data_IF_487441742886
#
_entry.id   IF_487441742886
#
_cell.length_a   1.000
_cell.length_b   1.000
_cell.length_c   1.000
_cell.angle_alpha   90.00
_cell.angle_beta   90.00
_cell.angle_gamma   90.00
#
_symmetry.space_group_name_H-M   'P 1'
#
loop_
_entity.id
_entity.type
_entity.pdbx_description
1 polymer ?
#
# COMPACT_ATOMS: atom_id res chain seq x y z
N UNK A 1 -3.42 -5.85 15.68
CA UNK A 1 -3.78 -4.95 15.71
C UNK A 1 -4.85 -4.47 16.72
N UNK A 2 -5.12 -3.55 17.20
CA UNK A 2 -6.29 -3.21 18.15
C UNK A 2 -7.73 -2.81 17.50
N UNK A 3 -9.08 -3.47 17.85
CA UNK A 3 -10.41 -2.68 17.25
C UNK A 3 -10.14 -1.94 17.45
N UNK A 4 -9.94 -1.00 18.54
CA UNK A 4 -9.93 0.71 18.40
C UNK A 4 -9.54 1.33 17.38
N UNK A 5 -8.46 1.03 16.84
CA UNK A 5 -7.55 1.48 15.56
C UNK A 5 -8.50 1.57 14.46
N UNK A 6 -9.63 0.79 14.22
CA UNK A 6 -10.00 0.58 13.25
C UNK A 6 -11.11 1.95 12.50
N UNK A 7 -11.51 2.74 13.75
CA UNK A 7 -12.35 4.00 12.90
C UNK A 7 -11.33 4.92 12.85
N UNK A 8 -9.96 4.81 13.51
CA UNK A 8 -9.19 6.26 13.21
C UNK A 8 -8.64 5.71 11.44
N UNK A 9 -8.33 4.61 11.40
CA UNK A 9 -7.52 4.24 10.08
C UNK A 9 -8.84 4.65 9.20
N UNK A 10 -9.87 3.88 9.52
CA UNK A 10 -10.69 4.19 8.24
C UNK A 10 -11.23 5.96 8.31
N UNK A 11 -11.41 6.81 9.22
CA UNK A 11 -11.44 8.21 9.33
C UNK A 11 -10.05 9.04 8.07
N UNK A 12 -9.25 8.43 8.83
CA UNK A 12 -7.48 9.03 8.49
C UNK A 12 -7.89 8.91 6.73
N UNK A 13 -7.91 7.55 6.24
CA UNK A 13 -7.71 7.06 4.58
C UNK A 13 -9.22 7.83 3.79
N UNK A 14 -10.31 7.82 4.43
CA UNK A 14 -10.81 8.63 3.98
C UNK A 14 -10.98 10.29 4.11
N UNK A 15 -10.69 10.93 5.04
CA UNK A 15 -9.62 12.17 4.81
C UNK A 15 -9.18 12.27 3.46
N UNK A 16 -7.83 11.29 3.50
CA UNK A 16 -6.94 11.19 2.02
C UNK A 16 -7.71 11.66 1.06
N UNK A 17 -8.92 10.50 1.09
CA UNK A 17 -9.33 9.99 -0.15
C UNK A 17 -10.00 11.76 -0.73
N UNK A 18 -10.92 12.26 0.09
CA UNK A 18 -11.55 13.59 0.05
C UNK A 18 -10.54 14.53 -0.40
N UNK A 19 -9.27 14.82 -0.17
CA UNK A 19 -8.44 15.79 -0.18
C UNK A 19 -7.91 15.50 -1.92
N UNK A 20 -7.64 13.56 -2.20
CA UNK A 20 -7.14 13.37 -3.65
C UNK A 20 -8.33 14.19 -4.42
N UNK A 21 -9.54 13.67 -3.67
CA UNK A 21 -10.48 13.60 -5.29
C UNK A 21 -10.61 15.30 -5.46
N UNK A 22 -10.90 15.54 -4.46
CA UNK A 22 -11.39 17.57 -4.33
C UNK A 22 -10.41 18.17 -4.83
N UNK A 23 -9.12 18.06 -4.70
CA UNK A 23 -8.24 19.17 -4.88
C UNK A 23 -6.96 18.33 -5.73
N UNK A 24 -6.36 17.37 -5.10
CA UNK A 24 -5.52 17.38 -6.24
C UNK A 24 -5.99 16.56 -7.65
N UNK A 25 -6.74 15.55 -7.87
CA UNK A 25 -7.23 15.11 -9.06
C UNK A 25 -7.58 16.35 -10.01
N UNK A 26 -7.94 17.68 -9.44
CA UNK A 26 -8.02 19.30 -10.54
C UNK A 26 -6.68 19.29 -10.54
N UNK A 27 -5.81 19.36 -10.25
CA UNK A 27 -4.89 19.72 -10.38
C UNK A 27 -4.27 18.99 -11.96
N UNK A 28 -3.56 19.50 -13.19
CA UNK A 28 -3.37 19.01 -14.52
C UNK A 28 -1.61 19.14 -14.26
N UNK A 29 -1.22 17.42 -13.56
CA UNK A 29 0.28 17.58 -13.98
C UNK A 29 0.71 17.11 -14.98
N UNK A 30 1.65 17.43 -15.35
CA UNK A 30 2.87 17.68 -16.69
C UNK A 30 3.05 16.27 -17.08
N UNK A 31 3.34 15.09 -16.25
CA UNK A 31 3.41 13.94 -16.58
C UNK A 31 2.51 13.03 -15.54
N UNK A 32 1.37 12.94 -15.81
CA UNK A 32 0.63 11.93 -15.32
C UNK A 32 0.12 12.51 -14.25
N UNK A 33 -1.36 12.03 -13.87
CA UNK A 33 -1.39 12.64 -12.44
C UNK A 33 -0.90 11.57 -10.87
N UNK A 34 -0.61 12.40 -9.99
CA UNK A 34 -0.11 11.85 -8.72
C UNK A 34 -0.95 11.39 -7.48
N UNK A 35 -0.70 10.14 -7.64
CA UNK A 35 -1.89 9.75 -6.39
C UNK A 35 -1.27 9.86 -4.85
N UNK A 36 -1.67 10.80 -3.90
CA UNK A 36 -1.38 10.97 -2.73
C UNK A 36 -1.64 9.86 -1.62
N UNK A 37 -2.85 9.21 -2.24
CA UNK A 37 -3.48 8.65 -1.10
C UNK A 37 -2.66 6.60 -1.65
N UNK A 38 -2.53 6.40 -2.69
CA UNK A 38 -1.78 5.47 -3.02
C UNK A 38 -0.65 5.15 -1.87
N UNK A 39 0.20 6.77 -1.86
CA UNK A 39 1.61 7.27 -1.64
C UNK A 39 1.59 6.76 0.29
N UNK A 40 0.56 7.70 1.02
CA UNK A 40 -0.04 7.11 2.06
C UNK A 40 0.18 5.94 2.56
N UNK A 41 -0.83 5.17 1.81
CA UNK A 41 -1.20 3.84 1.67
C UNK A 41 0.12 2.89 1.94
N UNK A 42 0.94 2.87 0.94
CA UNK A 42 2.44 2.36 1.13
C UNK A 42 3.26 2.80 2.14
N UNK A 43 3.40 4.08 2.11
CA UNK A 43 4.19 4.59 3.38
C UNK A 43 3.72 3.98 4.94
N UNK A 44 2.18 3.53 5.02
CA UNK A 44 1.56 2.82 6.05
C UNK A 44 2.21 1.77 6.45
N UNK A 45 2.00 0.89 5.29
CA UNK A 45 1.28 -0.61 5.61
C UNK A 45 2.93 -1.28 5.82
N UNK A 46 4.09 -0.56 5.25
CA UNK A 46 5.10 -0.91 5.61
C UNK A 46 5.44 -1.95 6.78
N UNK A 47 4.86 -0.36 8.14
CA UNK A 47 5.54 -0.65 9.52
C UNK A 47 3.78 -0.83 10.47
N UNK A 48 3.33 -2.36 9.48
CA UNK A 48 2.19 -2.89 10.00
C UNK A 48 2.80 -4.25 9.95
N UNK A 49 1.54 -5.07 11.45
CA UNK A 49 2.12 -6.40 10.84
C UNK A 49 0.96 -6.71 9.80
N UNK A 50 1.28 -7.81 9.66
CA UNK A 50 0.61 -8.95 8.05
C UNK A 50 -0.79 -8.58 8.29
N UNK A 51 -1.59 -9.03 9.45
CA UNK A 51 -2.78 -9.23 9.83
C UNK A 51 -3.57 -7.45 9.55
N UNK A 52 -2.71 -6.45 10.23
CA UNK A 52 -3.26 -5.11 9.96
C UNK A 52 -3.23 -4.32 9.06
N UNK A 53 -2.01 -5.21 7.80
CA UNK A 53 -1.58 -4.40 6.57
C UNK A 53 -2.49 -5.03 5.76
N UNK A 54 -2.74 -5.95 5.87
CA UNK A 54 -3.89 -6.63 5.26
C UNK A 54 -5.77 -6.09 5.16
N UNK A 55 -6.03 -5.83 6.63
CA UNK A 55 -6.98 -5.00 6.68
C UNK A 55 -7.26 -3.52 6.33
N UNK A 56 -5.97 -2.93 6.81
CA UNK A 56 -5.71 -1.40 6.18
C UNK A 56 -5.72 -1.47 4.49
N UNK A 57 -4.84 -2.67 3.69
CA UNK A 57 -5.75 -2.91 2.13
C UNK A 57 -6.58 -2.74 2.03
N UNK A 58 -7.63 -3.18 2.77
CA UNK A 58 -9.24 -3.88 2.46
C UNK A 58 -10.13 -2.35 2.99
N UNK A 59 -9.54 -1.47 3.97
CA UNK A 59 -10.37 -0.76 4.27
C UNK A 59 -10.19 0.36 3.03
N UNK A 60 -8.83 0.67 2.83
CA UNK A 60 -8.25 1.75 2.03
C UNK A 60 -8.85 1.21 0.36
N UNK A 61 -8.79 -0.13 0.06
CA UNK A 61 -9.38 -0.18 -1.41
C UNK A 61 -10.40 -0.18 -1.49
N UNK A 62 -11.40 -0.57 -0.35
CA UNK A 62 -13.36 -0.15 -0.09
C UNK A 62 -13.53 1.15 -0.10
N UNK A 63 -12.40 2.03 0.21
CA UNK A 63 -12.65 3.41 0.24
C UNK A 63 -12.26 4.19 -1.34
N UNK A 64 -11.41 3.53 -2.21
CA UNK A 64 -11.04 3.87 -2.91
C UNK A 64 -12.03 3.22 -4.25
N UNK A 65 -12.79 1.96 -4.31
CA UNK A 65 -13.71 1.91 -5.14
C UNK A 65 -14.90 2.72 -5.27
N UNK A 66 -15.04 3.85 -4.25
CA UNK A 66 -15.56 4.75 -4.27
C UNK A 66 -15.34 5.92 -5.15
N UNK A 67 -14.36 6.34 -5.72
CA UNK A 67 -13.70 7.12 -6.65
C UNK A 67 -13.95 7.14 -7.76
N UNK A 68 -14.58 8.48 -8.12
CA UNK A 68 -15.48 8.92 -9.47
C UNK A 68 -14.50 9.03 -10.70
N UNK A 69 -13.43 9.05 -10.11
CA UNK A 69 -11.98 9.18 -11.36
C UNK A 69 -11.46 8.28 -11.22
N UNK A 70 -11.31 6.95 -10.58
CA UNK A 70 -10.94 5.48 -11.21
C UNK A 70 -11.84 4.94 -11.51
N UNK A 71 -12.18 4.97 -13.42
CA UNK A 71 -12.91 3.82 -14.08
C UNK A 71 -12.23 2.56 -13.90
N UNK A 72 -12.97 1.85 -12.65
CA UNK A 72 -12.44 0.50 -12.63
C UNK A 72 -13.78 -0.23 -12.10
N UNK A 73 -13.88 -1.96 -12.27
CA UNK A 73 -15.03 -2.56 -11.30
C UNK A 73 -15.28 -2.41 -10.05
N UNK A 74 -16.10 -1.82 -9.50
CA UNK A 74 -16.30 -1.93 -7.89
C UNK A 74 -15.74 -3.30 -7.49
N UNK A 75 -14.93 -2.95 -5.97
CA UNK A 75 -14.13 -4.23 -5.34
C UNK A 75 -12.43 -4.28 -6.12
N UNK A 76 -12.40 -4.05 -6.86
CA UNK A 76 -10.72 -3.97 -7.84
C UNK A 76 -10.31 -3.52 -6.88
N UNK A 77 -10.15 -2.26 -6.44
CA UNK A 77 -9.14 -1.82 -5.38
C UNK A 77 -8.87 -2.45 -4.31
N UNK A 78 -10.17 -2.52 -3.89
CA UNK A 78 -10.13 -3.27 -2.26
C UNK A 78 -9.58 -4.78 -2.73
N UNK A 79 -9.74 -5.52 -3.91
CA UNK A 79 -8.83 -6.70 -3.56
C UNK A 79 -7.17 -6.45 -3.72
N UNK A 80 -6.85 -5.52 -4.99
CA UNK A 80 -5.98 -5.32 -5.28
C UNK A 80 -5.01 -4.40 -3.93
N UNK A 81 -5.56 -3.34 -3.61
CA UNK A 81 -4.69 -3.34 -2.21
C UNK A 81 -4.83 -3.77 -0.62
N UNK A 82 -5.48 -4.71 -0.71
CA UNK A 82 -5.89 -5.79 0.31
C UNK A 82 -4.59 -7.18 -0.50
N UNK A 83 -4.36 -7.06 -1.17
CA UNK A 83 -3.31 -8.59 -2.00
C UNK A 83 -1.75 -7.36 -2.04
N UNK A 84 -1.38 -6.32 -2.16
CA UNK A 84 -0.72 -5.27 -1.94
C UNK A 84 -0.30 -5.28 -0.27
N UNK A 85 -0.81 -5.09 0.38
CA UNK A 85 -0.81 -5.59 2.11
C UNK A 85 -0.59 -6.42 2.23
N UNK A 86 -1.09 -7.75 1.93
CA UNK A 86 -0.25 -9.01 2.51
C UNK A 86 1.15 -9.35 1.63
N UNK A 87 1.45 -9.00 0.57
CA UNK A 87 3.06 -8.71 -0.17
C UNK A 87 3.94 -7.76 0.43
N UNK A 88 3.32 -6.66 0.94
CA UNK A 88 4.69 -6.18 1.32
C UNK A 88 4.82 -6.32 2.66
N UNK A 89 3.79 -6.74 3.45
CA UNK A 89 3.84 -6.98 4.91
C UNK A 89 4.62 -8.70 4.51
N UNK A 90 4.92 -9.75 3.61
CA UNK A 90 5.64 -10.93 3.92
C UNK A 90 6.53 -10.74 3.17
N UNK A 91 7.22 -10.00 1.93
CA UNK A 91 8.33 -9.90 1.41
C UNK A 91 9.47 -8.52 1.60
N UNK A 92 8.61 -7.57 2.37
CA UNK A 92 9.62 -6.01 2.83
C UNK A 92 9.68 -6.52 4.16
N UNK A 93 8.38 -7.16 5.33
CA UNK A 93 9.24 -7.25 6.45
C UNK A 93 10.30 -8.09 7.01
N UNK A 94 9.76 -9.40 5.88
CA UNK A 94 10.83 -10.54 5.98
C UNK A 94 12.39 -9.77 5.59
N UNK A 95 12.48 -8.51 4.76
CA UNK A 95 13.42 -8.30 4.64
C UNK A 95 14.20 -7.48 5.34
N UNK A 96 13.57 -6.63 6.58
CA UNK A 96 13.52 -5.59 7.44
C UNK A 96 13.92 -6.45 8.44
N UNK A 97 13.60 -7.42 8.66
CA UNK A 97 13.68 -8.00 10.41
C UNK A 97 14.95 -9.14 10.36
N UNK A 98 15.63 -9.08 9.18
CA UNK A 98 17.24 -9.63 8.89
C UNK A 98 17.93 -9.17 10.30
N UNK A 99 18.54 -9.79 11.46
CA UNK A 99 19.31 -9.53 12.30
C UNK A 99 20.34 -9.88 11.12
N UNK A 100 20.68 -10.07 10.20
CA UNK A 100 21.71 -10.21 9.07
C UNK A 100 22.53 -8.94 8.74
N UNK A 101 24.18 -9.11 8.92
CA UNK A 101 24.52 -7.68 8.33
C UNK A 101 24.09 -7.45 7.00
N UNK A 102 24.15 -5.98 6.33
CA UNK A 102 23.63 -5.66 5.40
C UNK A 102 24.28 -6.35 4.18
N UNK A 103 25.70 -7.01 4.41
CA UNK A 103 26.13 -7.64 3.69
C UNK A 103 25.62 -8.90 3.42
N UNK A 104 24.65 -9.54 4.13
CA UNK A 104 23.47 -10.91 3.65
C UNK A 104 22.81 -10.85 2.46
N UNK A 105 22.01 -9.60 2.98
CA UNK A 105 20.78 -9.32 2.10
C UNK A 105 21.44 -9.16 1.00
N UNK A 106 22.45 -8.36 0.94
CA UNK A 106 23.03 -7.83 -0.36
C UNK A 106 23.47 -8.96 -1.63
N UNK A 107 24.13 -9.92 -0.74
CA UNK A 107 24.18 -11.04 -1.70
C UNK A 107 23.00 -12.02 -1.79
N UNK A 108 22.33 -12.07 -1.12
CA UNK A 108 20.83 -13.13 -1.74
C UNK A 108 20.33 -12.13 -2.42
N UNK A 109 19.91 -10.97 -2.67
CA UNK A 109 19.37 -9.79 -3.16
C UNK A 109 20.58 -10.36 -5.02
N UNK A 110 21.64 -10.25 -4.85
CA UNK A 110 22.40 -11.01 -6.00
C UNK A 110 22.58 -12.46 -6.31
N UNK A 111 22.05 -13.21 -5.41
CA UNK A 111 22.00 -14.50 -5.50
C UNK A 111 20.41 -14.43 -6.65
N UNK A 112 19.56 -14.31 -6.13
CA UNK A 112 18.49 -14.31 -6.52
C UNK A 112 17.70 -13.50 -7.89
N UNK A 113 18.86 -12.59 -8.00
CA UNK A 113 18.46 -11.85 -9.77
C UNK A 113 19.25 -12.82 -10.53
N UNK A 114 20.65 -13.18 -10.24
CA UNK A 114 20.99 -14.81 -10.79
C UNK A 114 20.21 -15.73 -11.70
N UNK A 115 19.62 -16.00 -10.31
CA UNK A 115 18.59 -16.88 -10.73
C UNK A 115 17.13 -17.42 -11.81
N UNK A 116 17.15 -15.28 -11.24
CA UNK A 116 15.77 -15.23 -12.26
C UNK A 116 16.03 -14.93 -13.71
N UNK A 117 17.26 -14.50 -14.22
CA UNK A 117 17.98 -14.25 -15.46
C UNK A 117 18.66 -15.77 -16.19
N UNK A 118 17.99 -16.88 -15.80
CA UNK A 118 18.53 -18.02 -16.53
C UNK A 118 17.15 -18.66 -16.54
#
# INVERSE_FOLDING_TARGET
MTINRIPAIFAFFAGVFIVQEAFLNRINFFLGGFSLYLAFFFAWIIHEDRTAAMTIGFIAGFIADFSPTLEAPFGLWTFVLTVMGFLFSTTLRGSLDFGFSPLSITIATVAGTAVSLV
#
